data_IF_456000902005
#
_entry.id   IF_456000902005
#
_cell.length_a   1.000
_cell.length_b   1.000
_cell.length_c   1.000
_cell.angle_alpha   90.00
_cell.angle_beta   90.00
_cell.angle_gamma   90.00
#
_symmetry.space_group_name_H-M   'P 1'
#
loop_
_entity.id
_entity.type
_entity.pdbx_description
1 polymer ?
#
# COMPACT_ATOMS: atom_id res chain seq x y z
N UNK A 1 1.12 -20.18 22.19
CA UNK A 1 0.26 -18.98 21.61
C UNK A 1 -1.23 -20.02 21.45
N UNK A 2 -1.99 -19.70 21.68
CA UNK A 2 -3.61 -20.60 21.94
C UNK A 2 -3.61 -20.52 20.14
N UNK A 3 -3.76 -21.60 19.97
CA UNK A 3 -4.12 -21.81 18.17
C UNK A 3 -5.35 -21.53 18.60
N UNK A 4 -5.91 -20.77 17.17
CA UNK A 4 -7.82 -20.96 17.00
C UNK A 4 -8.23 -21.60 16.54
N UNK A 5 -9.56 -22.39 16.82
CA UNK A 5 -10.24 -23.58 16.59
C UNK A 5 -10.71 -23.78 15.55
N UNK A 6 -11.40 -24.53 14.65
CA UNK A 6 -11.27 -24.69 12.87
C UNK A 6 -12.71 -23.48 13.25
N UNK A 7 -13.69 -23.24 14.26
CA UNK A 7 -15.08 -22.67 13.71
C UNK A 7 -13.92 -21.02 14.00
N UNK A 8 -13.55 -21.05 15.01
CA UNK A 8 -12.95 -19.52 15.42
C UNK A 8 -12.27 -19.46 14.20
N UNK A 9 -11.41 -20.07 13.48
CA UNK A 9 -11.01 -19.76 12.04
C UNK A 9 -11.96 -19.32 10.50
N UNK A 10 -13.04 -19.98 10.71
CA UNK A 10 -13.98 -20.28 9.69
C UNK A 10 -14.88 -19.15 9.91
N UNK A 11 -15.45 -18.67 11.18
CA UNK A 11 -15.57 -16.98 11.46
C UNK A 11 -15.19 -15.77 10.75
N UNK A 12 -13.17 -15.77 11.41
CA UNK A 12 -12.61 -14.81 11.19
C UNK A 12 -12.69 -14.84 9.75
N UNK A 13 -12.64 -16.11 8.73
CA UNK A 13 -12.26 -15.72 7.50
C UNK A 13 -13.86 -15.23 6.74
N UNK A 14 -14.77 -15.65 7.09
CA UNK A 14 -16.09 -15.24 6.70
C UNK A 14 -16.71 -13.92 7.24
N UNK A 15 -15.87 -13.46 8.19
CA UNK A 15 -15.80 -11.76 8.54
C UNK A 15 -14.90 -10.92 7.65
N UNK A 16 -13.68 -11.17 7.45
CA UNK A 16 -12.96 -10.88 6.68
C UNK A 16 -13.38 -11.00 5.24
N UNK A 17 -14.10 -11.38 4.55
CA UNK A 17 -14.70 -11.30 3.47
C UNK A 17 -15.84 -10.53 3.61
N UNK A 18 -17.26 -10.82 4.28
CA UNK A 18 -18.33 -9.73 4.37
C UNK A 18 -17.92 -8.34 5.25
N UNK A 19 -17.44 -8.76 6.10
CA UNK A 19 -17.56 -7.31 6.84
C UNK A 19 -18.95 -7.63 8.15
N UNK A 20 -19.57 -8.68 8.41
CA UNK A 20 -21.12 -8.45 8.98
C UNK A 20 -20.79 -9.90 9.76
N UNK A 21 -20.23 -9.52 11.13
CA UNK A 21 -19.77 -10.23 12.29
C UNK A 21 -20.98 -11.63 12.40
N UNK A 22 -22.40 -10.93 12.65
CA UNK A 22 -23.43 -12.24 12.74
C UNK A 22 -23.65 -13.22 11.64
N UNK A 23 -23.49 -12.81 10.23
CA UNK A 23 -23.90 -13.72 8.96
C UNK A 23 -22.45 -14.19 8.96
N UNK A 24 -21.59 -13.78 9.73
CA UNK A 24 -20.42 -14.80 9.65
C UNK A 24 -20.23 -15.95 10.59
N UNK A 25 -20.89 -15.42 11.87
CA UNK A 25 -20.71 -16.54 12.83
C UNK A 25 -21.68 -17.44 12.54
N UNK A 26 -23.04 -17.54 11.62
CA UNK A 26 -24.08 -18.54 10.89
C UNK A 26 -22.83 -19.37 10.17
N UNK A 27 -22.29 -18.72 9.35
CA UNK A 27 -21.52 -19.22 8.24
C UNK A 27 -20.40 -20.02 8.76
N UNK A 28 -19.86 -19.71 9.90
CA UNK A 28 -18.91 -20.88 10.62
C UNK A 28 -19.36 -21.58 11.65
N UNK A 29 -20.56 -21.60 11.15
CA UNK A 29 -21.35 -22.83 12.18
C UNK A 29 -22.08 -22.28 13.74
N UNK A 30 -21.90 -21.47 14.16
CA UNK A 30 -22.92 -20.96 15.47
C UNK A 30 -24.30 -20.79 15.36
N UNK A 31 -24.73 -20.98 16.67
CA UNK A 31 -26.06 -21.14 16.12
C UNK A 31 -26.78 -19.70 16.04
N UNK A 32 -28.02 -20.06 15.03
CA UNK A 32 -28.27 -18.95 14.83
C UNK A 32 -29.29 -17.73 15.62
N UNK A 33 -29.73 -18.57 16.54
CA UNK A 33 -30.41 -17.77 17.60
C UNK A 33 -29.77 -17.12 18.12
N UNK A 34 -28.39 -17.37 18.77
CA UNK A 34 -27.06 -16.73 19.29
C UNK A 34 -26.70 -15.97 18.84
N UNK A 35 -26.48 -15.95 17.55
CA UNK A 35 -25.21 -15.74 16.65
C UNK A 35 -24.80 -14.13 16.47
N UNK A 36 -25.80 -13.06 17.00
CA UNK A 36 -25.29 -11.80 17.04
C UNK A 36 -24.56 -11.75 18.53
N UNK A 37 -24.99 -12.09 19.59
CA UNK A 37 -24.01 -12.75 21.03
C UNK A 37 -22.76 -13.19 20.79
N UNK A 38 -22.69 -14.34 20.01
CA UNK A 38 -21.25 -15.08 19.99
C UNK A 38 -20.41 -14.19 19.07
N UNK A 39 -21.19 -13.56 18.16
CA UNK A 39 -19.98 -13.28 17.05
C UNK A 39 -19.53 -11.32 18.01
N UNK A 40 -20.30 -10.53 18.84
CA UNK A 40 -19.64 -9.68 19.88
C UNK A 40 -18.42 -10.69 20.81
N UNK A 41 -18.83 -11.67 21.29
CA UNK A 41 -17.77 -12.68 22.22
C UNK A 41 -16.98 -12.89 21.15
N UNK A 42 -16.85 -13.23 19.97
CA UNK A 42 -15.69 -13.81 19.36
C UNK A 42 -14.72 -12.47 18.78
N UNK A 43 -15.41 -11.51 18.44
CA UNK A 43 -14.63 -9.89 18.55
C UNK A 43 -13.72 -9.72 19.04
N UNK A 44 -14.23 -9.65 20.58
CA UNK A 44 -13.17 -9.22 21.89
C UNK A 44 -12.14 -10.56 21.69
N UNK A 45 -12.30 -11.80 21.40
CA UNK A 45 -11.47 -12.51 21.64
C UNK A 45 -10.28 -11.76 20.73
N UNK A 46 -8.68 -11.81 22.05
CA UNK A 46 -7.67 -11.16 21.65
C UNK A 46 -7.24 -12.08 20.40
N UNK A 47 -7.51 -13.66 20.53
CA UNK A 47 -6.60 -14.28 19.32
C UNK A 47 -7.18 -14.43 18.42
N UNK A 48 -8.66 -14.30 18.10
CA UNK A 48 -9.51 -13.63 16.66
C UNK A 48 -8.95 -12.74 16.31
N UNK A 49 -9.26 -11.22 17.38
CA UNK A 49 -8.90 -10.40 16.67
C UNK A 49 -7.13 -9.86 16.13
N UNK A 50 -6.43 -10.46 16.39
CA UNK A 50 -4.83 -11.00 15.95
C UNK A 50 -4.78 -11.64 14.40
N UNK A 51 -5.57 -12.87 14.52
CA UNK A 51 -5.53 -13.37 13.54
C UNK A 51 -6.45 -12.68 11.75
N UNK A 52 -7.05 -11.67 12.66
CA UNK A 52 -8.43 -11.00 11.45
C UNK A 52 -7.28 -9.86 11.20
N UNK A 53 -6.63 -9.05 12.10
CA UNK A 53 -5.98 -8.76 11.42
C UNK A 53 -4.62 -8.61 10.80
N UNK A 54 -3.63 -9.83 11.08
CA UNK A 54 -2.78 -10.33 10.23
C UNK A 54 -3.19 -10.74 9.17
N UNK A 55 -3.99 -11.18 8.60
CA UNK A 55 -4.96 -11.57 7.39
C UNK A 55 -4.95 -10.28 6.16
N UNK A 56 -5.76 -9.36 7.53
CA UNK A 56 -5.85 -8.21 6.50
C UNK A 56 -4.98 -7.05 5.94
N UNK A 57 -3.28 -7.23 7.14
CA UNK A 57 -2.24 -6.92 6.91
C UNK A 57 -1.76 -8.00 5.74
N UNK A 58 -1.93 -8.85 5.64
CA UNK A 58 -1.24 -10.06 4.71
C UNK A 58 -2.13 -9.42 3.63
N UNK A 59 -2.74 -9.31 3.13
CA UNK A 59 -4.10 -8.80 2.27
C UNK A 59 -3.80 -7.54 1.69
N UNK A 60 -3.69 -6.46 2.39
CA UNK A 60 -3.52 -4.77 2.26
C UNK A 60 -1.51 -5.56 1.97
N UNK A 61 -1.08 -6.05 2.08
CA UNK A 61 0.93 -5.90 1.62
C UNK A 61 0.61 -6.45 0.22
N UNK A 62 -0.51 -7.46 -0.34
CA UNK A 62 -0.57 -7.52 -1.49
C UNK A 62 -0.86 -7.13 -2.39
N UNK A 63 -1.87 -6.11 -1.92
CA UNK A 63 -2.83 -5.47 -2.66
C UNK A 63 -1.82 -4.22 -3.16
N UNK A 64 -1.47 -3.59 -1.65
CA UNK A 64 -0.74 -2.46 -2.05
C UNK A 64 0.79 -2.09 -1.95
N UNK A 65 1.25 -1.65 -2.59
CA UNK A 65 2.87 -1.52 -2.06
C UNK A 65 3.04 -0.64 -0.87
N UNK A 66 3.94 -1.08 0.00
CA UNK A 66 4.19 -0.19 1.15
C UNK A 66 5.07 0.70 0.38
N UNK A 67 5.43 1.45 1.94
CA UNK A 67 6.62 2.97 1.37
C UNK A 67 8.02 2.00 1.82
N UNK A 68 8.31 1.09 2.51
CA UNK A 68 9.48 0.21 2.06
C UNK A 68 10.05 -0.55 1.17
N UNK A 69 8.71 -1.16 0.37
CA UNK A 69 8.77 -1.97 -0.78
C UNK A 69 8.91 -1.00 -2.29
N UNK A 70 7.92 0.00 -2.20
CA UNK A 70 8.18 1.06 -3.28
C UNK A 70 9.60 1.68 -3.46
N UNK A 71 10.70 1.78 -1.86
CA UNK A 71 11.74 2.28 -1.76
C UNK A 71 12.54 1.29 -2.04
N UNK A 72 12.04 -0.15 -2.01
CA UNK A 72 13.44 -0.77 -2.38
C UNK A 72 13.34 -1.30 -4.24
N UNK A 73 11.98 -0.95 -4.33
CA UNK A 73 11.57 -1.54 -6.04
C UNK A 73 12.37 -0.29 -6.64
N UNK A 74 12.46 1.03 -5.94
CA UNK A 74 13.24 2.11 -6.77
C UNK A 74 14.47 2.06 -7.12
N UNK A 75 14.91 1.81 -5.91
CA UNK A 75 16.83 1.26 -5.75
C UNK A 75 16.95 0.63 -6.46
N UNK A 76 16.24 -0.88 -6.99
CA UNK A 76 16.91 -1.99 -7.94
C UNK A 76 16.39 -1.86 -9.05
N UNK A 77 14.89 -0.74 -9.34
CA UNK A 77 15.52 -0.08 -10.52
C UNK A 77 16.83 0.62 -10.80
N UNK A 78 16.94 1.90 -9.94
CA UNK A 78 18.13 2.87 -10.36
C UNK A 78 19.84 2.26 -10.74
N UNK A 79 19.97 1.09 -9.61
CA UNK A 79 21.00 -0.07 -9.88
C UNK A 79 20.90 -0.41 -11.00
N UNK A 80 19.89 -1.02 -11.82
CA UNK A 80 19.98 -1.67 -13.09
C UNK A 80 19.60 -2.94 -13.20
N UNK A 81 19.28 -3.57 -11.83
CA UNK A 81 18.94 -5.47 -11.10
C UNK A 81 17.90 -5.67 -11.26
N UNK A 82 16.27 -4.36 -11.81
CA UNK A 82 15.47 -5.01 -13.04
C UNK A 82 15.91 -5.44 -14.17
N UNK A 83 14.92 -6.35 -14.60
CA UNK A 83 15.06 -5.99 -16.24
C UNK A 83 13.38 -6.12 -17.37
N UNK A 84 12.92 -5.13 -18.54
CA UNK A 84 11.82 -5.34 -18.59
C UNK A 84 12.26 -6.52 -20.24
N UNK A 85 11.33 -6.69 -20.61
CA UNK A 85 11.14 -7.19 -22.32
C UNK A 85 11.12 -6.02 -23.21
N UNK A 86 12.36 -6.39 -23.94
CA UNK A 86 12.38 -5.26 -25.39
C UNK A 86 11.89 -6.45 -26.39
N UNK A 87 11.43 -5.83 -27.37
CA UNK A 87 11.00 -6.10 -28.84
C UNK A 87 12.35 -5.95 -29.80
N UNK A 88 13.14 -6.78 -30.40
CA UNK A 88 14.20 -6.86 -30.57
C UNK A 88 14.11 -7.25 -32.12
N UNK A 89 14.62 -6.63 -33.09
CA UNK A 89 15.19 -7.66 -34.44
C UNK A 89 16.44 -8.75 -34.51
N UNK A 90 15.97 -9.77 -34.77
CA UNK A 90 16.70 -10.99 -35.00
C UNK A 90 17.74 -10.87 -36.15
N UNK A 91 17.77 -9.64 -36.79
CA UNK A 91 18.38 -9.99 -38.46
C UNK A 91 17.83 -10.88 -39.15
N UNK A 92 16.86 -11.49 -39.03
CA UNK A 92 16.05 -12.60 -39.97
C UNK A 92 14.71 -11.66 -40.47
N UNK A 93 14.42 -10.56 -39.86
CA UNK A 93 12.84 -9.95 -40.47
C UNK A 93 12.28 -10.03 -39.01
N UNK A 94 12.30 -10.88 -38.33
CA UNK A 94 11.55 -11.55 -36.93
C UNK A 94 11.92 -11.08 -35.70
N UNK A 95 11.11 -10.78 -35.12
CA UNK A 95 10.98 -9.95 -33.81
C UNK A 95 11.33 -10.83 -32.41
N UNK A 96 11.86 -10.60 -31.84
CA UNK A 96 12.15 -11.36 -30.26
C UNK A 96 12.09 -10.82 -28.74
N UNK A 97 11.56 -11.48 -27.88
CA UNK A 97 11.60 -10.70 -26.78
C UNK A 97 12.70 -10.89 -25.97
N UNK A 98 13.60 -9.83 -25.58
CA UNK A 98 14.86 -10.00 -24.86
C UNK A 98 14.66 -9.20 -23.24
N UNK A 99 14.98 -10.06 -22.46
CA UNK A 99 15.01 -8.78 -20.82
C UNK A 99 16.07 -8.01 -21.19
N UNK A 100 15.95 -6.92 -21.13
CA UNK A 100 17.12 -5.73 -20.96
C UNK A 100 16.97 -5.08 -19.89
N UNK A 101 17.76 -4.75 -19.09
CA UNK A 101 18.22 -3.68 -18.22
C UNK A 101 16.87 -2.40 -18.92
N UNK A 102 16.76 -2.12 -17.83
CA UNK A 102 15.88 -0.34 -17.78
C UNK A 102 17.13 0.66 -18.83
N UNK A 103 16.34 1.44 -19.40
CA UNK A 103 17.24 2.42 -19.96
C UNK A 103 17.78 3.63 -19.01
N UNK A 104 18.72 4.21 -19.44
CA UNK A 104 19.72 4.99 -18.16
C UNK A 104 18.47 6.33 -17.90
N UNK A 105 17.33 6.68 -18.73
CA UNK A 105 16.34 7.69 -18.59
C UNK A 105 15.32 7.28 -17.35
N UNK A 106 15.38 6.07 -17.20
CA UNK A 106 13.93 5.22 -16.42
C UNK A 106 14.73 4.90 -14.87
N UNK A 107 16.31 4.91 -15.43
CA UNK A 107 16.95 4.60 -13.81
C UNK A 107 17.06 6.00 -13.11
N UNK A 108 17.34 6.78 -14.28
CA UNK A 108 17.37 8.65 -13.68
C UNK A 108 16.11 8.84 -13.11
N UNK A 109 15.36 8.45 -13.51
CA UNK A 109 14.08 9.03 -12.97
C UNK A 109 13.77 8.10 -11.59
N UNK A 110 14.20 7.22 -11.15
CA UNK A 110 14.40 6.64 -9.84
C UNK A 110 15.13 6.94 -9.16
N UNK A 111 16.32 7.64 -9.57
CA UNK A 111 17.01 8.59 -8.65
C UNK A 111 16.71 9.60 -8.16
N UNK A 112 15.61 10.15 -9.41
CA UNK A 112 15.38 11.55 -8.93
C UNK A 112 13.96 11.28 -7.71
N UNK A 113 13.07 10.16 -7.53
CA UNK A 113 11.93 9.81 -7.25
C UNK A 113 12.81 9.90 -5.58
N UNK A 114 14.03 9.00 -5.57
CA UNK A 114 14.64 8.87 -3.97
C UNK A 114 15.11 10.33 -3.83
N UNK A 115 15.54 10.44 -4.32
CA UNK A 115 16.39 12.13 -4.08
C UNK A 115 15.29 12.89 -3.72
N UNK A 116 13.85 13.13 -4.15
CA UNK A 116 12.79 13.62 -3.60
C UNK A 116 12.41 13.28 -2.65
N UNK A 117 12.56 12.34 -2.13
CA UNK A 117 12.22 11.49 -0.76
C UNK A 117 13.37 12.08 0.34
N UNK A 118 14.54 12.14 -0.04
CA UNK A 118 15.82 12.09 0.84
C UNK A 118 15.85 13.63 0.98
N UNK A 119 14.81 14.72 0.14
CA UNK A 119 15.05 16.33 -0.02
C UNK A 119 16.29 16.66 -0.77
N UNK A 120 16.77 15.79 -1.43
CA UNK A 120 18.36 16.09 -2.28
C UNK A 120 17.90 17.11 -2.99
N UNK A 121 17.15 17.30 -3.58
CA UNK A 121 16.89 18.87 -4.15
C UNK A 121 16.15 20.00 -3.48
N UNK A 122 16.52 21.22 -4.14
CA UNK A 122 15.71 22.34 -3.51
C UNK A 122 15.60 22.99 -4.38
N UNK A 123 14.35 23.10 -4.80
CA UNK A 123 13.35 24.20 -5.80
C UNK A 123 14.08 25.31 -5.22
N UNK A 124 14.66 26.57 -6.26
CA UNK A 124 14.27 27.77 -5.50
C UNK A 124 13.32 28.58 -6.98
N UNK A 125 12.41 28.84 -6.00
CA UNK A 125 11.68 29.74 -6.18
C UNK A 125 11.73 31.83 -6.22
N UNK A 126 11.77 32.35 -7.67
CA UNK A 126 11.87 34.18 -7.33
C UNK A 126 10.50 34.48 -7.49
N UNK A 127 10.37 35.36 -6.47
CA UNK A 127 9.14 35.72 -6.18
C UNK A 127 9.68 37.36 -6.43
N UNK A 128 8.92 37.94 -7.31
CA UNK A 128 9.25 39.05 -7.54
C UNK A 128 7.35 39.92 -6.88
N UNK A 129 7.35 40.09 -5.49
CA UNK A 129 5.98 40.78 -4.34
C UNK A 129 6.60 42.25 -4.77
N UNK A 130 5.27 43.15 -5.86
CA UNK A 130 5.21 44.05 -5.05
C UNK A 130 4.44 43.98 -4.36
N UNK A 131 5.19 44.48 -2.72
CA UNK A 131 4.45 44.57 -1.24
C UNK A 131 4.06 46.61 -1.42
N UNK A 132 2.57 46.48 -1.87
CA UNK A 132 1.67 47.43 -1.32
C UNK A 132 2.00 47.74 -0.14
N UNK A 133 2.76 48.84 0.35
CA UNK A 133 2.23 49.76 2.06
C UNK A 133 1.22 49.66 2.21
N UNK A 134 0.64 48.33 2.99
CA UNK A 134 -0.70 48.72 3.68
C UNK A 134 -0.48 49.65 5.20
N UNK A 135 -1.04 50.86 4.33
CA UNK A 135 -1.57 52.26 5.41
C UNK A 135 -2.17 51.36 6.49
N UNK A 136 -2.42 51.21 7.72
CA UNK A 136 -3.18 51.27 8.93
C UNK A 136 -4.04 52.52 9.29
N UNK A 137 -5.06 52.56 9.21
CA UNK A 137 -5.96 54.39 9.60
C UNK A 137 -6.17 53.60 10.81
N UNK A 138 -5.53 54.10 11.70
CA UNK A 138 -6.15 54.14 13.38
C UNK A 138 -7.20 54.81 12.87
N UNK A 139 -8.10 54.73 13.42
CA UNK A 139 -9.60 55.58 13.39
C UNK A 139 -10.01 55.27 15.01
N UNK A 140 -9.36 56.36 15.39
CA UNK A 140 -10.04 56.81 16.63
C UNK A 140 -10.20 58.44 16.45
N UNK A 141 -11.18 59.09 16.70
CA UNK A 141 -12.22 59.91 17.31
C UNK A 141 -13.48 59.99 16.92
#
# INVERSE_FOLDING_TARGET
>A
MTKLTLKQQRFADEYIISGNATDAAVKAGYSKNYANTNASKLLQNTTIKSYIDEKLAELQSQKVADQQEVMEYLTAVMRGEKTEPLLVLDGEGTQKVVNAVPPVQARTKAAELLGKRYRLFTDKVELDATVEQVVFEDDIN
#
